data_IF_590020614980
#
_entry.id   IF_590020614980
#
_cell.length_a   1.000
_cell.length_b   1.000
_cell.length_c   1.000
_cell.angle_alpha   90.00
_cell.angle_beta   90.00
_cell.angle_gamma   90.00
#
_symmetry.space_group_name_H-M   'P 1'
#
loop_
_entity.id
_entity.type
_entity.pdbx_description
1 polymer ?
#
# COMPACT_ATOMS: atom_id res chain seq x y z
N UNK A 1 -12.66 -12.72 -13.44
CA UNK A 1 -12.83 -11.70 -12.97
C UNK A 1 -11.31 -10.70 -13.41
N UNK A 2 -11.70 -9.41 -14.44
CA UNK A 2 -10.66 -8.46 -14.49
C UNK A 2 -10.22 -7.80 -13.32
N UNK A 3 -9.19 -8.21 -12.95
CA UNK A 3 -8.53 -7.26 -12.09
C UNK A 3 -7.93 -6.27 -12.07
N UNK A 4 -9.40 -5.31 -11.93
CA UNK A 4 -9.30 -3.51 -11.71
C UNK A 4 -8.05 -3.16 -11.15
N UNK A 5 -7.38 -2.53 -12.06
CA UNK A 5 -6.09 -1.85 -11.79
C UNK A 5 -6.12 -0.73 -10.89
N UNK A 6 -5.20 -0.92 -9.81
CA UNK A 6 -5.21 0.51 -8.76
C UNK A 6 -3.94 1.40 -8.76
N UNK A 7 -4.99 2.37 -8.44
CA UNK A 7 -4.23 3.28 -8.87
C UNK A 7 -3.96 3.96 -7.24
N UNK A 8 -2.71 4.23 -6.99
CA UNK A 8 -2.27 4.53 -5.53
C UNK A 8 -1.60 6.29 -5.35
N UNK A 9 -2.45 6.66 -4.43
CA UNK A 9 -2.40 8.25 -4.53
C UNK A 9 -2.34 8.64 -2.90
N UNK A 10 -1.98 7.54 -2.15
CA UNK A 10 -1.52 7.76 -1.18
C UNK A 10 -0.48 7.21 0.05
N UNK A 11 0.61 7.39 0.99
CA UNK A 11 1.27 7.85 1.30
C UNK A 11 0.85 6.77 2.99
N UNK A 12 1.25 5.86 3.69
CA UNK A 12 0.92 5.43 5.05
C UNK A 12 1.96 4.80 5.71
N UNK A 13 2.07 5.25 7.07
CA UNK A 13 2.82 4.45 7.98
C UNK A 13 2.34 2.81 8.76
N UNK A 14 3.24 2.22 8.57
CA UNK A 14 2.19 0.66 9.24
C UNK A 14 3.08 0.71 10.45
N UNK A 15 2.37 0.23 11.77
CA UNK A 15 3.26 -0.35 12.84
C UNK A 15 2.94 -1.64 13.13
N UNK A 16 3.50 -2.78 13.05
CA UNK A 16 3.98 -4.60 12.96
C UNK A 16 3.85 -4.55 14.63
N UNK A 17 3.43 -5.77 14.54
CA UNK A 17 3.02 -6.26 16.20
C UNK A 17 4.29 -6.07 17.21
N UNK A 18 5.50 -6.44 16.53
CA UNK A 18 6.58 -6.12 16.92
C UNK A 18 7.33 -4.93 17.30
N UNK A 19 6.34 -3.99 16.80
CA UNK A 19 6.75 -1.99 17.34
C UNK A 19 7.36 -1.79 16.05
N UNK A 20 7.92 -2.45 15.22
CA UNK A 20 8.82 -1.87 13.54
C UNK A 20 7.52 -0.83 13.15
N UNK A 21 8.26 0.13 11.87
CA UNK A 21 7.91 0.69 11.41
C UNK A 21 7.81 0.82 9.71
N UNK A 22 7.11 0.93 9.15
CA UNK A 22 7.91 0.82 7.64
C UNK A 22 6.25 1.97 6.62
N UNK A 23 6.73 2.59 5.62
CA UNK A 23 6.29 3.61 5.10
C UNK A 23 5.84 2.73 3.85
N UNK A 24 4.02 2.86 3.22
CA UNK A 24 3.48 2.01 1.81
C UNK A 24 3.12 3.01 1.08
N UNK A 25 2.81 2.68 -0.08
CA UNK A 25 2.31 3.70 -1.20
C UNK A 25 1.12 2.76 -1.43
N UNK A 26 0.06 3.61 -1.21
CA UNK A 26 -1.24 2.74 -1.85
C UNK A 26 -2.71 3.82 -1.80
N UNK A 27 -3.73 3.45 -2.08
CA UNK A 27 -4.81 3.95 -2.01
C UNK A 27 -6.21 3.83 -0.78
N UNK A 28 -6.92 4.51 -1.14
CA UNK A 28 -7.74 4.09 0.04
C UNK A 28 -8.66 2.68 0.31
N UNK A 29 -8.58 1.99 -0.94
CA UNK A 29 -9.04 0.71 -0.77
C UNK A 29 -7.88 -0.21 -0.06
N UNK A 30 -6.30 -0.14 -0.20
CA UNK A 30 -5.65 -1.14 0.29
C UNK A 30 -5.45 -0.39 1.92
N UNK A 31 -5.26 1.18 1.92
CA UNK A 31 -5.23 1.54 3.31
C UNK A 31 -6.58 1.20 4.49
N UNK A 32 -8.12 0.91 3.96
CA UNK A 32 -8.90 -0.25 4.06
C UNK A 32 -9.10 -1.32 5.07
N UNK A 33 -7.95 -2.13 3.42
CA UNK A 33 -7.57 -3.44 4.47
C UNK A 33 -6.27 -3.71 5.25
N UNK A 34 -5.80 -2.73 5.49
CA UNK A 34 -4.87 -2.72 7.03
C UNK A 34 -5.01 -1.85 8.19
N UNK A 35 -6.35 -1.36 7.56
CA UNK A 35 -7.18 -0.63 9.25
C UNK A 35 -8.04 -1.89 9.57
N UNK A 36 -8.79 -3.19 8.86
CA UNK A 36 -8.93 -4.32 8.85
C UNK A 36 -8.17 -5.21 9.71
N UNK A 37 -6.80 -5.01 8.72
CA UNK A 37 -6.00 -6.29 9.73
C UNK A 37 -5.82 -5.89 10.86
N UNK A 38 -5.29 -3.74 11.24
CA UNK A 38 -5.43 -3.86 12.57
C UNK A 38 -6.19 -4.65 13.56
N UNK A 39 -7.24 -4.10 13.46
CA UNK A 39 -8.62 -4.62 13.96
C UNK A 39 -8.76 -5.95 14.31
N UNK A 40 -7.98 -6.51 13.41
CA UNK A 40 -8.23 -8.20 13.67
C UNK A 40 -6.42 -8.73 13.83
N UNK A 41 -5.67 -8.22 14.54
CA UNK A 41 -4.70 -8.44 15.30
C UNK A 41 -3.56 -8.67 14.21
N UNK A 42 -3.60 -8.37 12.86
CA UNK A 42 -2.17 -9.38 11.64
C UNK A 42 -1.30 -7.54 12.06
N UNK A 43 -1.87 -6.74 12.27
CA UNK A 43 -0.92 -5.53 12.10
C UNK A 43 -0.99 -4.54 13.71
N UNK A 44 -0.42 -3.84 14.00
CA UNK A 44 -0.61 -3.11 15.26
C UNK A 44 -1.48 -1.75 15.11
N UNK A 45 -1.11 -0.87 13.51
CA UNK A 45 -1.71 -0.07 13.13
C UNK A 45 -1.08 0.37 12.30
N UNK A 46 -2.19 1.51 11.41
CA UNK A 46 -1.44 2.32 10.05
C UNK A 46 -2.24 3.73 10.35
N UNK A 47 -1.36 4.62 9.43
CA UNK A 47 -1.88 5.90 9.60
C UNK A 47 -1.51 6.44 8.32
N UNK A 48 -2.94 7.37 7.69
CA UNK A 48 -2.52 7.92 6.42
C UNK A 48 -1.21 9.28 6.74
N UNK A 49 -0.44 9.28 5.97
CA UNK A 49 0.87 10.54 5.96
C UNK A 49 0.64 11.68 5.07
N UNK A 50 -0.03 11.17 3.93
CA UNK A 50 0.29 11.69 2.68
C UNK A 50 -1.48 11.20 1.70
N UNK A 51 -1.99 12.08 1.37
CA UNK A 51 -3.07 12.15 0.36
C UNK A 51 -2.75 13.18 -0.83
N UNK A 52 -3.33 12.52 -1.75
CA UNK A 52 -3.72 12.92 -3.35
C UNK A 52 -1.75 12.85 -3.55
N UNK A 53 -1.04 11.99 -3.59
CA UNK A 53 0.08 12.26 -4.02
C UNK A 53 0.49 12.45 -5.37
N UNK A 54 1.82 13.25 -5.69
CA UNK A 54 1.75 13.65 -7.50
C UNK A 54 1.54 12.49 -8.29
N UNK A 55 1.30 12.14 -9.31
CA UNK A 55 1.54 11.03 -10.36
C UNK A 55 2.41 11.47 -11.28
N UNK A 56 3.52 10.67 -10.74
CA UNK A 56 4.86 10.90 -11.30
C UNK A 56 5.18 9.29 -11.75
N UNK A 57 6.45 9.17 -12.48
CA UNK A 57 6.69 8.16 -13.13
C UNK A 57 7.26 6.82 -12.03
N UNK A 58 7.82 7.48 -11.36
CA UNK A 58 8.02 6.38 -9.96
C UNK A 58 6.62 5.76 -9.30
N UNK A 59 5.88 6.70 -9.25
CA UNK A 59 4.80 6.41 -8.80
C UNK A 59 3.75 5.27 -9.78
N UNK A 60 4.20 5.16 -11.07
CA UNK A 60 3.62 4.54 -12.08
C UNK A 60 4.40 3.04 -12.12
N UNK A 61 5.69 3.55 -11.48
CA UNK A 61 6.95 1.95 -12.21
C UNK A 61 6.39 1.29 -10.21
N UNK A 62 5.92 1.75 -9.23
CA UNK A 62 5.92 1.19 -8.30
C UNK A 62 4.40 0.51 -8.56
N UNK A 63 3.71 1.25 -8.91
CA UNK A 63 1.86 0.63 -9.01
C UNK A 63 1.99 -0.43 -10.11
N UNK A 64 3.00 0.04 -11.19
CA UNK A 64 2.66 -1.22 -11.94
C UNK A 64 3.13 -2.53 -11.51
N UNK A 65 4.06 -2.39 -10.48
CA UNK A 65 4.31 -4.09 -10.10
C UNK A 65 3.95 -4.23 -8.73
N UNK A 66 3.56 -3.44 -8.38
CA UNK A 66 2.65 -3.84 -7.06
C UNK A 66 1.21 -4.65 -7.91
N UNK A 67 0.37 -4.35 -8.51
CA UNK A 67 -0.96 -4.67 -9.29
C UNK A 67 -0.61 -5.86 -10.07
N UNK A 68 0.97 -6.24 -10.05
CA UNK A 68 1.51 -7.21 -11.24
C UNK A 68 1.73 -8.65 -10.34
N UNK A 69 2.24 -8.01 -8.89
CA UNK A 69 3.04 -8.92 -8.27
C UNK A 69 1.93 -9.68 -7.49
N UNK A 70 0.74 -9.14 -6.86
CA UNK A 70 -0.09 -9.15 -5.30
C UNK A 70 -1.66 -9.16 -6.31
N UNK A 71 -2.54 -10.02 -5.45
CA UNK A 71 -3.78 -9.79 -5.74
C UNK A 71 -4.52 -8.71 -4.93
N UNK A 72 -4.57 -7.79 -5.13
CA UNK A 72 -5.31 -6.53 -4.80
C UNK A 72 -7.19 -6.90 -4.72
N UNK A 73 -7.02 -6.52 -3.54
CA UNK A 73 -8.48 -6.27 -3.29
C UNK A 73 -9.20 -5.17 -3.18
N UNK A 74 -10.78 -4.51 -3.62
CA UNK A 74 -11.36 -3.40 -3.16
C UNK A 74 -12.39 -3.93 -2.63
N UNK A 75 -13.12 -2.62 -1.78
CA UNK A 75 -13.94 -2.15 -0.80
C UNK A 75 -15.45 -2.50 -1.95
N UNK A 76 -15.23 -1.91 -2.66
CA UNK A 76 -16.89 -2.36 -3.67
C UNK A 76 -16.93 -3.84 -3.88
N UNK A 77 -16.26 -4.68 -3.62
CA UNK A 77 -16.17 -6.12 -3.55
C UNK A 77 -16.96 -7.19 -2.58
N UNK A 78 -17.91 -7.44 -1.68
CA UNK A 78 -18.07 -7.52 -0.80
C UNK A 78 -17.22 -8.91 -0.34
N UNK A 79 -17.36 -9.55 -0.95
CA UNK A 79 -16.33 -11.27 -0.75
C UNK A 79 -15.06 -10.75 0.21
N UNK A 80 -14.21 -9.72 -0.58
CA UNK A 80 -13.43 -9.24 -0.15
C UNK A 80 -13.36 -8.76 1.23
N UNK A 81 -13.82 -7.98 1.37
CA UNK A 81 -13.72 -7.13 3.23
C UNK A 81 -14.48 -8.15 4.08
N UNK A 82 -15.16 -9.05 4.46
CA UNK A 82 -16.19 -10.61 5.05
C UNK A 82 -14.30 -11.22 5.64
N UNK A 83 -13.67 -11.49 4.33
CA UNK A 83 -12.56 -11.97 5.16
C UNK A 83 -11.00 -11.11 4.72
N UNK A 84 -10.58 -10.68 5.04
CA UNK A 84 -9.55 -9.30 4.64
C UNK A 84 -8.31 -10.29 4.24
N UNK A 85 -7.44 -10.29 3.16
CA UNK A 85 -5.87 -10.68 3.47
C UNK A 85 -5.10 -9.57 3.55
N UNK A 86 -4.51 -9.61 4.15
CA UNK A 86 -3.37 -8.61 4.78
C UNK A 86 -1.47 -9.20 4.36
N UNK A 87 -1.02 -8.62 3.63
CA UNK A 87 0.53 -9.09 3.18
C UNK A 87 1.22 -8.19 2.95
N UNK A 88 1.89 -7.76 3.83
CA UNK A 88 3.13 -6.59 3.80
C UNK A 88 3.78 -7.27 1.91
N UNK A 89 3.73 -5.70 1.03
CA UNK A 89 4.78 -6.06 0.22
C UNK A 89 5.50 -5.67 -0.12
N UNK A 90 6.56 -6.41 -0.85
CA UNK A 90 8.25 -6.90 -0.91
C UNK A 90 8.28 -5.69 -2.09
N UNK A 91 9.57 -5.13 -1.62
CA UNK A 91 10.28 -3.84 -2.39
C UNK A 91 11.56 -4.37 -2.95
N UNK A 92 11.48 -5.26 -3.84
CA UNK A 92 12.46 -5.88 -4.51
C UNK A 92 13.77 -4.98 -4.92
N UNK A 93 15.41 -4.96 -4.89
CA UNK A 93 16.48 -4.20 -5.28
C UNK A 93 16.49 -3.90 -6.67
N UNK A 94 16.92 -2.78 -6.80
CA UNK A 94 16.45 -2.30 -8.34
C UNK A 94 15.41 -1.17 -8.77
N UNK A 95 14.52 -1.46 -9.86
CA UNK A 95 14.22 -0.42 -10.23
C UNK A 95 12.52 -0.17 -9.31
N UNK A 96 11.90 -1.06 -8.75
CA UNK A 96 10.65 -0.86 -7.75
C UNK A 96 11.01 -0.19 -6.38
N UNK A 97 12.54 -0.37 -5.62
CA UNK A 97 12.50 -0.04 -4.50
C UNK A 97 13.27 1.42 -5.13
N UNK A 98 14.07 1.76 -6.14
CA UNK A 98 13.97 3.13 -6.16
C UNK A 98 13.07 4.24 -6.61
N UNK A 99 12.23 3.28 -7.77
CA UNK A 99 10.83 3.88 -7.45
C UNK A 99 10.14 3.98 -6.02
N UNK A 100 9.55 3.16 -5.30
CA UNK A 100 8.86 3.50 -4.14
C UNK A 100 10.24 4.68 -3.08
N UNK A 101 11.24 4.46 -3.38
CA UNK A 101 12.01 5.49 -2.51
C UNK A 101 12.10 6.94 -3.02
N UNK A 102 11.83 6.80 -4.56
CA UNK A 102 11.83 8.07 -4.73
C UNK A 102 10.17 8.88 -4.87
N UNK A 103 9.50 8.15 -4.36
CA UNK A 103 8.00 8.36 -4.26
C UNK A 103 8.11 9.42 -2.94
N UNK A 104 8.58 8.62 -1.52
CA UNK A 104 8.77 8.94 -0.37
C UNK A 104 9.74 10.48 -0.38
N UNK A 105 10.79 10.45 -0.89
CA UNK A 105 11.46 11.52 -0.73
C UNK A 105 11.02 12.74 -1.43
N UNK A 106 10.18 12.38 -2.09
CA UNK A 106 9.85 13.59 -3.45
C UNK A 106 8.34 14.04 -2.19
N UNK A 107 8.18 13.14 -1.53
CA UNK A 107 6.86 13.57 -0.42
C UNK A 107 7.63 14.08 0.98
N UNK A 108 8.70 14.32 1.31
CA UNK A 108 9.26 14.30 2.83
C UNK A 108 9.32 13.46 3.08
N UNK A 109 8.84 12.25 3.10
CA UNK A 109 8.66 11.66 3.93
C UNK A 109 10.12 10.73 3.98
N UNK A 110 10.69 9.68 5.07
CA UNK A 110 12.14 9.67 5.45
C UNK A 110 13.32 10.42 6.41
#
# INVERSE_FOLDING_TARGET
MDHLYQQFDLIEEITRNDGSQYYEISNIDQNGFAELAANNGLIKSVRILVINIPRTKALETYEQYINKAYQLHTLMNEEDWENPQWVEWDKPKGPVRDAYEMVLKANKIG
#
